data_IF_005769730349
#
_entry.id   IF_005769730349
#
_cell.length_a   1.000
_cell.length_b   1.000
_cell.length_c   1.000
_cell.angle_alpha   90.00
_cell.angle_beta   90.00
_cell.angle_gamma   90.00
#
_symmetry.space_group_name_H-M   'P 1'
#
loop_
_entity.id
_entity.type
_entity.pdbx_description
1 polymer ?
#
# COMPACT_ATOMS: atom_id res chain seq x y z
N UNK A 1 -4.12 16.03 4.27
CA UNK A 1 -4.23 14.50 4.72
C UNK A 1 -5.13 13.71 3.69
N UNK A 2 -5.05 12.78 2.82
CA UNK A 2 -6.59 12.21 2.01
C UNK A 2 -6.94 11.81 3.29
N UNK A 3 -8.04 12.02 3.53
CA UNK A 3 -9.77 11.12 4.01
C UNK A 3 -10.03 9.87 3.78
N UNK A 4 -10.06 9.97 2.22
CA UNK A 4 -10.76 8.85 1.66
C UNK A 4 -9.72 7.88 0.98
N UNK A 5 -9.64 6.43 0.42
CA UNK A 5 -8.84 5.88 -0.22
C UNK A 5 -9.90 5.67 -1.20
N UNK A 6 -9.56 5.41 -2.46
CA UNK A 6 -10.69 5.00 -3.34
C UNK A 6 -9.91 3.83 -4.12
N UNK A 7 -10.51 2.39 -4.00
CA UNK A 7 -10.01 1.04 -4.39
C UNK A 7 -9.87 0.77 -5.60
N UNK A 8 -9.21 0.04 -6.34
CA UNK A 8 -9.40 -0.58 -8.16
C UNK A 8 -10.71 -0.53 -8.61
N UNK A 9 -11.79 -1.17 -7.51
CA UNK A 9 -13.34 -1.48 -8.03
C UNK A 9 -14.10 -0.33 -7.59
N UNK A 10 -13.47 1.09 -7.54
CA UNK A 10 -14.33 2.23 -6.89
C UNK A 10 -14.65 2.47 -5.49
N UNK A 11 -14.63 1.17 -4.52
CA UNK A 11 -14.88 1.04 -3.08
C UNK A 11 -14.15 2.02 -2.33
N UNK A 12 -14.76 2.86 -1.45
CA UNK A 12 -13.94 3.65 -0.61
C UNK A 12 -13.75 3.60 0.78
N UNK A 13 -12.54 3.98 1.22
CA UNK A 13 -12.51 3.54 3.15
C UNK A 13 -12.09 4.52 3.04
N UNK A 14 -12.03 4.79 4.53
CA UNK A 14 -10.73 5.89 5.62
C UNK A 14 -9.54 5.89 4.91
N UNK A 15 -9.33 6.64 5.00
CA UNK A 15 -7.28 6.79 4.85
C UNK A 15 -6.73 6.76 5.97
N UNK A 16 -6.04 5.19 6.27
CA UNK A 16 -5.36 5.35 7.40
C UNK A 16 -3.97 4.89 7.36
N UNK A 17 -3.03 5.91 7.56
CA UNK A 17 -1.57 5.87 7.47
C UNK A 17 -0.70 4.47 7.56
N UNK A 18 -1.47 3.43 8.79
CA UNK A 18 -0.78 2.70 9.83
C UNK A 18 -1.02 1.36 8.36
N UNK A 19 -1.91 1.49 7.54
CA UNK A 19 -2.03 0.38 6.47
C UNK A 19 -0.69 0.28 5.31
N UNK A 20 -0.41 1.72 5.28
CA UNK A 20 0.97 1.75 4.88
C UNK A 20 2.01 1.52 5.21
N UNK A 21 2.06 1.76 6.43
CA UNK A 21 3.26 0.87 6.97
C UNK A 21 3.11 -0.47 7.34
N UNK A 22 2.60 -0.81 7.70
CA UNK A 22 2.15 -2.68 7.37
C UNK A 22 2.70 -2.79 6.56
N UNK A 23 1.77 -2.51 5.24
CA UNK A 23 1.82 -2.74 3.93
C UNK A 23 3.58 -3.32 3.38
N UNK A 24 4.73 -2.27 4.05
CA UNK A 24 5.98 -2.18 3.36
C UNK A 24 6.41 -2.93 4.42
N UNK A 25 6.17 -2.66 5.59
CA UNK A 25 6.94 -3.89 6.79
C UNK A 25 6.93 -5.11 6.23
N UNK A 26 5.75 -5.80 5.67
CA UNK A 26 5.51 -6.94 5.46
C UNK A 26 5.91 -7.28 3.52
N UNK A 27 6.33 -6.23 3.10
CA UNK A 27 7.16 -6.50 1.93
C UNK A 27 8.50 -5.89 2.42
N UNK A 28 8.95 -5.77 3.84
CA UNK A 28 10.66 -6.05 4.24
C UNK A 28 11.44 -4.74 3.99
N UNK A 29 10.77 -3.47 4.18
CA UNK A 29 11.41 -2.03 4.60
C UNK A 29 11.19 -2.11 5.75
N UNK A 30 12.24 -1.06 6.27
CA UNK A 30 12.20 -0.95 7.70
C UNK A 30 10.80 -0.42 8.17
N UNK A 31 10.25 -0.21 9.85
CA UNK A 31 9.68 0.32 10.26
C UNK A 31 9.87 2.10 10.20
N UNK A 32 10.91 2.55 10.33
CA UNK A 32 11.81 4.07 10.19
C UNK A 32 11.35 4.40 8.77
N UNK A 33 11.02 3.79 8.04
CA UNK A 33 11.06 4.29 6.17
C UNK A 33 9.95 3.91 5.90
N UNK A 34 9.09 3.02 6.73
CA UNK A 34 7.30 2.58 6.43
C UNK A 34 6.95 3.96 7.09
N UNK A 35 7.40 4.48 8.04
CA UNK A 35 6.31 5.69 8.70
C UNK A 35 6.75 6.89 7.58
N UNK A 36 8.23 7.05 7.62
CA UNK A 36 8.48 8.17 6.47
C UNK A 36 7.70 8.58 5.50
N UNK A 37 7.35 7.19 4.81
CA UNK A 37 6.82 7.45 3.77
C UNK A 37 5.02 7.37 3.72
N UNK A 38 4.76 6.97 4.80
CA UNK A 38 3.57 7.47 5.28
C UNK A 38 3.02 8.74 5.64
N UNK A 39 3.97 9.45 6.48
CA UNK A 39 3.86 10.35 6.67
C UNK A 39 4.01 11.51 5.21
N UNK A 40 5.12 11.07 4.31
CA UNK A 40 4.65 12.10 2.98
C UNK A 40 3.60 11.95 2.51
N UNK A 41 2.88 10.53 2.34
CA UNK A 41 1.38 10.32 1.44
C UNK A 41 0.57 10.88 1.98
N UNK A 42 0.27 11.35 3.60
CA UNK A 42 -0.56 11.77 4.39
C UNK A 42 -0.38 13.39 4.48
N UNK A 43 1.18 14.04 4.15
CA UNK A 43 1.12 15.43 3.62
C UNK A 43 0.36 16.33 2.34
N UNK A 44 -0.19 15.05 1.50
CA UNK A 44 -0.52 15.35 0.12
C UNK A 44 -2.19 15.79 0.43
N UNK A 45 -2.37 16.77 0.02
CA UNK A 45 -3.42 17.71 0.26
C UNK A 45 -4.61 17.24 -1.04
N UNK A 46 -4.84 16.50 -0.49
CA UNK A 46 -6.14 15.65 -1.22
C UNK A 46 -7.10 15.39 -0.39
N UNK A 47 -9.00 15.67 -0.64
CA UNK A 47 -9.75 14.69 0.31
C UNK A 47 -9.58 13.29 -0.04
N UNK A 48 -9.50 12.76 -1.52
CA UNK A 48 -9.59 11.61 -2.20
C UNK A 48 -8.35 11.04 -2.71
N UNK A 49 -7.90 9.62 -2.69
CA UNK A 49 -6.72 9.39 -2.96
C UNK A 49 -7.01 7.78 -3.96
N UNK A 50 -6.25 7.88 -4.54
CA UNK A 50 -6.56 6.29 -5.51
C UNK A 50 -5.43 5.29 -4.36
N UNK A 51 -5.74 4.53 -4.73
CA UNK A 51 -5.38 3.24 -3.95
C UNK A 51 -3.99 3.06 -5.15
N UNK A 52 -3.90 3.10 -6.70
CA UNK A 52 -2.95 3.29 -7.37
C UNK A 52 -1.88 4.24 -7.34
N UNK A 53 -1.87 5.18 -7.03
CA UNK A 53 -1.26 6.88 -6.79
C UNK A 53 -0.74 6.09 -5.02
N UNK A 54 -1.04 5.60 -4.62
CA UNK A 54 -0.63 4.92 -3.31
C UNK A 54 1.01 4.60 -3.59
N UNK A 55 0.32 3.29 -4.08
CA UNK A 55 1.42 1.81 -4.57
C UNK A 55 2.41 2.59 -5.66
N UNK A 56 2.35 3.59 -6.41
CA UNK A 56 3.17 4.41 -7.14
C UNK A 56 4.01 5.01 -6.53
N UNK A 57 3.87 5.52 -5.75
CA UNK A 57 4.62 6.55 -4.44
C UNK A 57 5.25 5.68 -3.67
N UNK A 58 4.93 4.43 -3.19
CA UNK A 58 5.40 3.46 -2.40
C UNK A 58 6.74 3.13 -3.31
N UNK A 59 6.36 2.30 -4.57
CA UNK A 59 7.25 1.86 -5.94
C UNK A 59 8.36 2.75 -5.94
N UNK A 60 8.14 4.39 -6.06
CA UNK A 60 9.07 4.90 -6.16
C UNK A 60 10.17 4.97 -5.23
N UNK A 61 9.19 5.03 -3.83
CA UNK A 61 10.66 5.28 -2.83
C UNK A 61 11.46 4.10 -2.49
N UNK A 62 10.58 2.77 -2.83
CA UNK A 62 11.54 1.66 -2.69
C UNK A 62 12.86 1.93 -3.44
N UNK A 63 11.89 1.69 -4.73
CA UNK A 63 13.21 1.68 -5.87
C UNK A 63 14.22 2.89 -5.70
N UNK A 64 13.87 3.92 -5.20
CA UNK A 64 14.98 5.08 -5.11
C UNK A 64 16.16 4.56 -3.74
N UNK A 65 15.39 3.36 -2.80
CA UNK A 65 16.21 2.78 -1.71
C UNK A 65 17.20 1.67 -2.17
N UNK A 66 16.23 0.72 -2.89
CA UNK A 66 17.27 -0.49 -3.35
C UNK A 66 16.04 -1.19 -4.18
N UNK A 67 16.67 -1.61 -5.62
CA UNK A 67 15.55 -1.95 -6.25
C UNK A 67 15.20 -3.52 -5.93
N UNK A 68 16.04 -4.46 -4.90
CA UNK A 68 16.00 -5.23 -4.55
C UNK A 68 14.12 -5.40 -3.94
N UNK A 69 14.42 -4.24 -2.79
CA UNK A 69 13.14 -4.20 -2.24
C UNK A 69 11.59 -3.83 -2.81
N UNK A 70 11.79 -3.16 -3.77
CA UNK A 70 11.03 -2.87 -4.92
C UNK A 70 10.57 -4.22 -5.67
N UNK A 71 11.40 -5.73 -5.89
CA UNK A 71 10.77 -6.71 -6.17
C UNK A 71 10.31 -7.96 -5.00
N UNK A 72 10.60 -7.18 -4.06
CA UNK A 72 10.48 -8.36 -2.96
C UNK A 72 8.93 -7.65 -2.41
N UNK A 73 8.54 -6.77 -2.46
CA UNK A 73 7.30 -5.77 -1.89
C UNK A 73 6.37 -6.27 -3.15
N UNK A 74 6.52 -6.30 -4.35
CA UNK A 74 6.13 -6.58 -5.49
C UNK A 74 5.38 -7.70 -5.65
N UNK A 75 6.68 -9.14 -5.24
CA UNK A 75 6.48 -10.13 -4.89
C UNK A 75 5.56 -10.61 -4.14
N UNK A 76 5.15 -10.05 -2.95
CA UNK A 76 4.42 -9.83 -1.64
C UNK A 76 2.87 -9.50 -1.77
N UNK A 77 2.76 -8.17 -2.70
CA UNK A 77 1.76 -7.50 -2.83
C UNK A 77 1.14 -8.57 -4.00
N UNK A 78 1.84 -9.00 -4.83
CA UNK A 78 1.06 -10.15 -6.02
C UNK A 78 0.93 -11.47 -5.20
N UNK A 79 1.48 -12.29 -4.32
CA UNK A 79 0.97 -12.85 -3.61
C UNK A 79 -0.30 -12.79 -2.49
N UNK A 80 -0.26 -11.58 -2.06
CA UNK A 80 -1.00 -11.18 -1.28
C UNK A 80 -2.90 -11.31 -1.32
N UNK A 81 -2.18 -10.65 -2.89
CA UNK A 81 -3.26 -10.28 -3.68
C UNK A 81 -3.99 -11.42 -4.28
N UNK A 82 -3.35 -12.57 -4.52
CA UNK A 82 -3.87 -13.90 -5.33
C UNK A 82 -4.79 -14.47 -4.09
N UNK A 83 -3.93 -14.30 -2.59
CA UNK A 83 -4.51 -14.83 -1.54
C UNK A 83 -5.95 -14.39 -1.35
N UNK A 84 -5.77 -13.09 -1.00
CA UNK A 84 -7.45 -12.28 -0.98
C UNK A 84 -8.17 -12.64 -1.99
N UNK A 85 -7.97 -13.06 -3.14
CA UNK A 85 -8.97 -13.57 -3.87
C UNK A 85 -9.63 -14.55 -3.72
N UNK A 86 -8.67 -15.60 -3.79
CA UNK A 86 -8.84 -17.14 -2.72
C UNK A 86 -9.61 -17.49 -2.19
N UNK A 87 -9.23 -16.52 -0.81
CA UNK A 87 -10.63 -16.47 0.04
C UNK A 87 -11.80 -15.94 -0.07
N UNK A 88 -12.08 -14.35 -1.06
CA UNK A 88 -12.68 -13.85 -1.40
C UNK A 88 -14.00 -14.67 -1.54
N UNK A 89 -13.58 -15.45 -2.86
CA UNK A 89 -14.24 -16.69 -3.41
C UNK A 89 -14.49 -18.00 -2.62
N UNK A 90 -14.17 -18.49 -1.47
CA UNK A 90 -14.42 -19.37 -0.58
C UNK A 90 -14.85 -19.21 0.62
N UNK A 91 -14.85 -18.67 1.69
CA UNK A 91 -15.67 -18.51 2.43
C UNK A 91 -16.33 -17.87 3.33
N UNK A 92 -17.95 -18.34 2.54
CA UNK A 92 -19.05 -18.11 2.83
C UNK A 92 -20.13 -19.10 2.13
N UNK A 93 -19.71 -20.62 2.26
CA UNK A 93 -20.26 -22.17 2.25
C UNK A 93 -20.28 -22.42 3.41
#
# INVERSE_FOLDING_TARGET
MPKIVVKRDGKEEEFIPEKIVVSMDKGGASLDKAREVADEIKKIDKERIETKEIREKILERMRAENPLMEKKWLAYDKSVKRLYRHYRQGLYE
#
